data_IF_499533830266
#
_entry.id   IF_499533830266
#
_cell.length_a   1.000
_cell.length_b   1.000
_cell.length_c   1.000
_cell.angle_alpha   90.00
_cell.angle_beta   90.00
_cell.angle_gamma   90.00
#
_symmetry.space_group_name_H-M   'P 1'
#
loop_
_entity.id
_entity.type
_entity.pdbx_description
1 polymer ?
#
# COMPACT_ATOMS: atom_id res chain seq x y z
N UNK A 1 15.49 3.78 -9.42
CA UNK A 1 14.27 3.25 -9.86
C UNK A 1 13.10 4.18 -9.15
N UNK A 2 11.44 5.10 -9.82
CA UNK A 2 10.74 5.47 -9.48
C UNK A 2 9.55 4.02 -8.73
N UNK A 3 9.07 4.59 -7.65
CA UNK A 3 8.31 4.01 -6.97
C UNK A 3 6.90 3.05 -8.09
N UNK A 4 6.82 3.50 -9.21
CA UNK A 4 5.91 3.41 -10.43
C UNK A 4 6.63 2.01 -11.15
N UNK A 5 7.71 2.19 -11.25
CA UNK A 5 8.53 1.52 -12.39
C UNK A 5 8.80 -0.43 -11.53
N UNK A 6 9.29 0.15 -9.64
CA UNK A 6 9.08 -0.62 -9.03
C UNK A 6 8.23 -1.61 -8.76
N UNK A 7 7.24 -1.04 -8.64
CA UNK A 7 5.93 -1.86 -8.21
C UNK A 7 5.54 -2.84 -9.65
N UNK A 8 5.57 -1.91 -10.71
CA UNK A 8 5.53 -2.79 -11.92
C UNK A 8 6.22 -3.73 -12.42
N UNK A 9 7.79 -3.80 -11.73
CA UNK A 9 8.45 -4.99 -11.57
C UNK A 9 8.17 -5.82 -10.38
N UNK A 10 7.62 -5.82 -9.40
CA UNK A 10 7.36 -6.68 -8.49
C UNK A 10 6.25 -7.06 -8.77
N UNK A 11 4.96 -6.72 -9.39
CA UNK A 11 3.57 -7.06 -9.84
C UNK A 11 3.57 -7.73 -11.00
N UNK A 12 4.37 -8.11 -11.76
CA UNK A 12 4.63 -8.66 -13.15
C UNK A 12 3.66 -9.97 -13.39
N UNK A 13 3.90 -10.73 -12.25
CA UNK A 13 3.11 -11.99 -12.29
C UNK A 13 1.86 -12.28 -11.59
N UNK A 14 1.40 -11.48 -10.92
CA UNK A 14 -0.43 -10.90 -10.46
C UNK A 14 -1.32 -11.01 -11.55
N UNK A 15 -2.25 -11.37 -10.70
CA UNK A 15 -3.50 -11.41 -11.37
C UNK A 15 -3.94 -10.28 -12.23
N UNK A 16 -4.39 -10.13 -13.39
CA UNK A 16 -4.56 -8.70 -14.18
C UNK A 16 -5.12 -7.67 -13.36
N UNK A 17 -6.57 -8.40 -12.97
CA UNK A 17 -7.09 -7.57 -12.11
C UNK A 17 -6.97 -6.86 -10.98
N UNK A 18 -5.92 -7.54 -10.42
CA UNK A 18 -5.59 -7.42 -8.97
C UNK A 18 -4.12 -6.50 -9.28
N UNK A 19 -3.61 -6.49 -10.42
CA UNK A 19 -2.09 -5.57 -10.96
C UNK A 19 -2.90 -4.31 -10.93
N UNK A 20 -3.81 -4.28 -11.67
CA UNK A 20 -4.34 -2.67 -12.33
C UNK A 20 -4.70 -2.17 -11.03
N UNK A 21 -5.45 -2.54 -10.03
CA UNK A 21 -5.99 -2.48 -8.89
C UNK A 21 -5.04 -1.42 -8.14
N UNK A 22 -4.47 -2.44 -7.78
CA UNK A 22 -2.64 -1.49 -7.01
C UNK A 22 -2.02 -0.82 -7.74
N UNK A 23 -1.52 -0.85 -9.12
CA UNK A 23 -1.37 0.42 -9.65
C UNK A 23 -1.82 1.94 -9.75
N UNK A 24 -3.47 1.28 -9.81
CA UNK A 24 -4.22 2.85 -9.94
C UNK A 24 -4.48 3.16 -8.76
N UNK A 25 -4.62 2.61 -6.90
CA UNK A 25 -4.21 3.03 -6.06
C UNK A 25 -3.39 3.79 -5.63
N UNK A 26 -1.48 3.10 -6.15
CA UNK A 26 -0.45 3.87 -6.14
C UNK A 26 -0.17 4.88 -6.49
N UNK A 27 -1.19 5.39 -8.05
CA UNK A 27 -1.31 6.81 -8.07
C UNK A 27 -1.63 7.59 -7.78
N UNK A 28 -2.92 7.27 -7.05
CA UNK A 28 -4.33 8.14 -6.60
C UNK A 28 -3.09 8.67 -5.39
N UNK A 29 -2.34 8.53 -4.75
CA UNK A 29 -1.68 9.20 -3.78
C UNK A 29 -0.28 10.10 -4.00
N UNK A 30 -0.60 11.36 -3.80
CA UNK A 30 0.93 12.06 -4.26
C UNK A 30 1.85 11.80 -3.52
N UNK A 31 2.87 10.87 -3.95
CA UNK A 31 3.96 10.76 -3.63
C UNK A 31 4.89 12.06 -2.50
N UNK A 32 4.96 11.17 -1.36
CA UNK A 32 5.60 12.20 -0.50
C UNK A 32 7.24 12.65 -0.53
N UNK A 33 7.28 13.88 -0.50
CA UNK A 33 8.78 14.02 -0.54
C UNK A 33 10.02 13.51 -0.17
N UNK A 34 10.25 12.80 -0.20
CA UNK A 34 11.75 12.36 0.77
C UNK A 34 11.54 11.21 1.98
N UNK A 35 9.63 10.09 1.70
CA UNK A 35 9.53 8.99 2.53
C UNK A 35 9.45 7.49 1.54
N UNK A 36 10.11 8.04 0.52
CA UNK A 36 10.41 6.31 0.13
C UNK A 36 9.31 5.45 -0.67
N UNK A 37 9.36 4.37 -1.68
CA UNK A 37 8.32 3.80 -2.07
C UNK A 37 7.89 3.22 -0.81
N UNK A 38 8.34 2.83 0.07
CA UNK A 38 7.69 1.91 1.02
C UNK A 38 6.24 2.56 1.79
N UNK A 39 6.57 4.05 2.19
CA UNK A 39 6.08 4.94 2.39
C UNK A 39 4.69 5.27 1.84
N UNK A 40 5.14 5.45 0.65
CA UNK A 40 3.89 5.69 -0.61
C UNK A 40 3.16 4.67 -0.49
N UNK A 41 3.55 3.54 -0.52
CA UNK A 41 2.49 2.44 -0.63
C UNK A 41 1.63 2.32 0.28
N UNK A 42 2.30 2.27 1.96
CA UNK A 42 1.37 2.62 2.70
C UNK A 42 0.77 3.44 2.83
N UNK A 43 0.58 4.67 2.46
CA UNK A 43 -0.45 5.55 2.27
C UNK A 43 -1.15 5.07 1.44
N UNK A 44 -1.35 4.96 -0.02
CA UNK A 44 -2.31 4.51 -0.62
C UNK A 44 -3.26 3.35 -0.32
N UNK A 45 -2.25 2.23 0.40
CA UNK A 45 -2.92 1.32 1.01
C UNK A 45 -4.06 1.61 2.48
N UNK A 46 -3.46 2.65 2.64
CA UNK A 46 -4.49 3.33 4.10
C UNK A 46 -5.47 4.24 3.13
N UNK A 47 -5.42 4.78 2.74
CA UNK A 47 -6.45 5.42 1.57
C UNK A 47 -7.53 4.62 0.82
N UNK A 48 -7.07 3.54 0.39
CA UNK A 48 -8.17 2.34 -0.02
C UNK A 48 -8.99 1.77 1.36
N UNK A 49 -8.25 1.47 2.26
CA UNK A 49 -8.82 1.24 3.28
C UNK A 49 -9.61 2.15 4.45
N UNK A 50 -9.82 3.59 3.90
CA UNK A 50 -10.46 4.65 4.05
C UNK A 50 -11.88 4.68 3.44
N UNK A 51 -11.55 4.10 1.66
CA UNK A 51 -12.97 4.61 0.89
C UNK A 51 -13.33 3.22 1.13
N UNK A 52 -12.76 2.00 1.50
CA UNK A 52 -13.62 0.40 1.47
C UNK A 52 -14.52 0.32 2.70
N UNK A 53 -14.76 0.95 4.17
CA UNK A 53 -14.99 1.07 5.23
C UNK A 53 -16.30 1.55 5.14
N UNK A 54 -17.02 2.35 4.21
CA UNK A 54 -18.16 2.45 4.21
C UNK A 54 -19.15 1.98 3.38
N UNK A 55 -18.70 1.12 2.25
CA UNK A 55 -19.08 0.57 1.34
C UNK A 55 -18.64 -1.16 1.48
N UNK A 56 -18.52 -1.79 2.91
CA UNK A 56 -17.66 -3.23 2.85
C UNK A 56 -18.75 -4.15 2.39
N UNK A 57 -20.05 -4.15 2.10
CA UNK A 57 -21.21 -4.70 1.38
C UNK A 57 -20.66 -5.18 0.13
N UNK A 58 -20.16 -4.75 -0.96
CA UNK A 58 -20.19 -5.16 -2.15
C UNK A 58 -18.62 -5.79 -3.01
N UNK A 59 -19.19 -6.45 -4.34
CA UNK A 59 -17.82 -7.27 -4.48
C UNK A 59 -16.84 -6.44 -4.99
N UNK A 60 -16.91 -4.82 -4.97
CA UNK A 60 -15.84 -4.17 -5.60
C UNK A 60 -14.67 -3.85 -4.03
N UNK A 61 -15.60 -3.56 -3.00
CA UNK A 61 -14.87 -3.88 -1.76
C UNK A 61 -14.00 -4.43 -1.65
N UNK A 62 -14.23 -6.16 -1.97
CA UNK A 62 -13.30 -6.96 -2.02
C UNK A 62 -12.08 -6.83 -3.06
N UNK A 63 -12.40 -6.48 -4.31
CA UNK A 63 -10.70 -6.40 -5.08
C UNK A 63 -9.81 -5.38 -4.27
N UNK A 64 -10.64 -4.29 -3.58
CA UNK A 64 -10.21 -3.20 -3.21
C UNK A 64 -9.64 -3.45 -1.71
N UNK A 65 -9.82 -4.11 -0.72
CA UNK A 65 -9.25 -4.65 0.08
C UNK A 65 -8.19 -5.80 0.20
N UNK A 66 -8.46 -6.57 -1.45
CA UNK A 66 -7.11 -7.14 -1.53
C UNK A 66 -6.44 -5.84 -2.14
N UNK A 67 -6.12 -5.30 -2.88
CA UNK A 67 -5.43 -4.22 -3.33
C UNK A 67 -4.71 -3.45 -2.46
N UNK A 68 -5.80 -3.57 -1.50
CA UNK A 68 -4.86 -2.83 0.05
C UNK A 68 -3.89 -3.28 1.06
N UNK A 69 -4.25 -4.62 1.46
CA UNK A 69 -3.56 -5.38 1.45
C UNK A 69 -1.97 -5.97 0.61
N UNK A 70 -2.49 -5.78 -0.67
CA UNK A 70 -0.98 -6.02 -1.12
C UNK A 70 0.01 -4.98 -1.31
N UNK A 71 -0.51 -3.93 -1.38
CA UNK A 71 0.30 -2.36 -0.81
C UNK A 71 0.79 -2.68 0.17
N UNK A 72 0.01 -3.22 1.22
CA UNK A 72 1.06 -3.17 2.87
C UNK A 72 1.86 -3.87 2.25
N UNK A 73 1.80 -5.23 1.68
CA UNK A 73 2.65 -6.17 1.90
C UNK A 73 3.94 -5.84 0.44
N UNK A 74 3.67 -4.77 -0.33
CA UNK A 74 5.25 -4.35 -0.86
C UNK A 74 5.39 -3.28 -0.62
N UNK A 75 4.88 -2.44 0.54
CA UNK A 75 5.54 -1.66 1.30
C UNK A 75 7.05 -2.09 2.53
N UNK A 76 6.30 -3.44 2.94
CA UNK A 76 7.07 -3.86 3.88
C UNK A 76 8.17 -4.56 3.08
N UNK A 77 8.34 -5.06 1.91
CA UNK A 77 8.94 -5.86 0.72
C UNK A 77 9.99 -4.10 0.42
N UNK A 78 9.34 -3.21 -0.12
CA UNK A 78 10.09 -2.10 -0.52
C UNK A 78 11.07 -1.80 0.68
N UNK A 79 10.98 -1.65 1.90
CA UNK A 79 11.42 -1.18 3.28
C UNK A 79 12.41 -2.46 3.46
N UNK A 80 11.69 -3.59 3.15
CA UNK A 80 12.80 -4.67 3.24
C UNK A 80 14.30 -5.16 2.32
N UNK A 81 14.23 -4.41 1.43
CA UNK A 81 14.98 -4.52 0.26
C UNK A 81 15.85 -2.97 0.25
N UNK A 82 15.63 -2.06 1.06
CA UNK A 82 16.28 -1.34 1.04
C UNK A 82 17.23 -1.15 2.52
N UNK A 83 16.65 -1.34 3.37
CA UNK A 83 17.00 -1.56 4.96
C UNK A 83 16.52 -2.19 5.75
N UNK A 84 16.97 -4.12 5.87
CA UNK A 84 16.19 -5.20 6.51
C UNK A 84 15.86 -4.84 7.53
N UNK A 85 17.00 -3.86 8.37
CA UNK A 85 17.08 -3.73 9.80
C UNK A 85 15.79 -3.07 10.31
N UNK A 86 15.63 -1.52 9.91
CA UNK A 86 14.08 -1.36 9.65
C UNK A 86 13.04 -1.25 9.29
N UNK A 87 12.87 -2.79 9.27
CA UNK A 87 11.58 -3.10 8.86
C UNK A 87 11.08 -3.19 9.94
N UNK A 88 11.26 -3.90 11.15
CA UNK A 88 10.68 -4.51 12.15
C UNK A 88 10.05 -2.58 12.80
N UNK A 89 10.77 -1.89 12.80
CA UNK A 89 10.75 -0.45 13.46
C UNK A 89 9.11 0.36 12.26
N UNK A 90 9.72 0.13 11.01
CA UNK A 90 8.86 0.51 9.74
C UNK A 90 7.08 -0.32 10.07
N UNK A 91 7.20 -1.24 10.62
CA UNK A 91 6.07 -2.53 10.37
C UNK A 91 5.31 -1.83 12.15
N UNK A 92 5.80 -1.32 13.04
CA UNK A 92 5.37 -0.87 14.35
C UNK A 92 4.50 0.25 13.66
N UNK A 93 5.24 1.55 13.19
CA UNK A 93 4.86 2.63 12.84
C UNK A 93 3.69 2.34 12.04
N UNK A 94 3.61 1.66 11.05
CA UNK A 94 2.25 1.54 10.53
C UNK A 94 1.29 1.21 11.01
N UNK A 95 1.17 0.14 12.15
CA UNK A 95 0.29 -0.02 12.72
C UNK A 95 -0.01 1.30 13.89
N UNK A 96 0.68 2.34 14.75
CA UNK A 96 0.56 2.95 14.85
C UNK A 96 -0.06 4.44 14.37
N UNK A 97 0.41 4.73 13.71
CA UNK A 97 -0.73 5.56 12.69
C UNK A 97 -1.74 5.18 11.84
N UNK A 98 -2.33 3.73 11.67
CA UNK A 98 -3.53 3.38 11.40
C UNK A 98 -4.43 3.22 12.91
N UNK A 99 -3.73 2.88 13.97
CA UNK A 99 -4.68 3.08 15.08
C UNK A 99 -4.77 5.06 15.39
N UNK A 100 -3.97 5.51 15.10
CA UNK A 100 -4.09 6.86 15.18
C UNK A 100 -4.98 7.51 14.64
N UNK A 101 -5.55 7.02 12.75
CA UNK A 101 -6.44 7.26 12.12
C UNK A 101 -7.64 7.11 12.58
N UNK A 102 -7.60 6.01 13.31
CA UNK A 102 -9.22 4.62 13.44
C UNK A 102 -9.64 5.33 14.57
N UNK A 103 -8.93 5.96 15.39
CA UNK A 103 -9.39 6.60 16.94
C UNK A 103 -9.54 8.13 16.56
N UNK A 104 -9.53 8.90 15.23
CA UNK A 104 -9.62 10.71 14.66
C UNK A 104 -11.09 10.37 14.13
#
# INVERSE_FOLDING_TARGET
>A
MSTGAWLESRTRRAPATLRARVLELARAVPGSAGAGAGRDLADAAEAALADVAPRCTDRAAALDLLAADALITLALLARAERDPASLGAFAAELVRDHVARAGA
#
